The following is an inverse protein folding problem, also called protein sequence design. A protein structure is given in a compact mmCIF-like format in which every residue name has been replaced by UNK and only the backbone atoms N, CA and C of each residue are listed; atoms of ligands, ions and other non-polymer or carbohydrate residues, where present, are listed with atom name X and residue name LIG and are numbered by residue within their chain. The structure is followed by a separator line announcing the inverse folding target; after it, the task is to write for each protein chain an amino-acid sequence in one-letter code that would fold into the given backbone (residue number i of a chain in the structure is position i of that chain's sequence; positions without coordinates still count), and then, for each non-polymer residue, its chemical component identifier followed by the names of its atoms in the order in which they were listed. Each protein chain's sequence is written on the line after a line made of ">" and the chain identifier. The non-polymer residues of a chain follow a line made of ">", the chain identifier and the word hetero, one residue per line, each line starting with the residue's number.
data_IF_713226560937
#
_entry.id   IF_713226560937
#
_cell.length_a   1.000
_cell.length_b   1.000
_cell.length_c   1.000
_cell.angle_alpha   90.00
_cell.angle_beta   90.00
_cell.angle_gamma   90.00
#
_symmetry.space_group_name_H-M   'P 1'
#
loop_
_entity.id
_entity.type
_entity.pdbx_description
1 polymer ?
#
# COMPACT_ATOMS: atom_id res chain seq x y z
N UNK A 1 22.76 19.09 2.76
CA UNK A 1 23.56 18.31 1.67
C UNK A 1 23.61 18.35 0.52
N UNK A 2 23.90 19.32 -0.48
CA UNK A 2 23.92 19.14 -2.04
C UNK A 2 23.81 17.79 -2.81
N UNK A 3 23.53 16.66 -3.43
CA UNK A 3 23.76 15.69 -4.43
C UNK A 3 23.27 16.05 -5.52
N UNK A 4 24.40 16.64 -6.38
CA UNK A 4 24.24 16.51 -7.82
C UNK A 4 23.55 14.80 -8.18
N UNK A 5 22.39 14.66 -9.25
CA UNK A 5 22.43 13.80 -10.16
C UNK A 5 22.00 14.62 -11.23
N UNK A 6 22.66 14.01 -12.15
CA UNK A 6 22.84 14.85 -13.73
C UNK A 6 21.36 15.75 -13.90
N UNK A 7 21.74 17.18 -14.38
CA UNK A 7 21.37 18.01 -14.89
C UNK A 7 20.31 18.84 -13.54
N UNK A 8 19.97 17.94 -12.73
CA UNK A 8 19.18 18.72 -11.87
C UNK A 8 19.66 18.86 -10.52
N UNK A 9 18.98 20.06 -9.44
CA UNK A 9 19.94 20.57 -8.39
C UNK A 9 18.76 20.91 -7.40
N UNK A 10 19.43 19.56 -6.00
CA UNK A 10 18.33 19.44 -4.95
C UNK A 10 18.65 19.86 -4.19
N UNK A 11 18.12 21.00 -3.35
CA UNK A 11 18.03 21.51 -2.26
C UNK A 11 17.39 21.39 -1.05
N UNK A 12 17.94 20.80 0.29
CA UNK A 12 17.29 20.46 1.54
C UNK A 12 16.93 21.64 2.24
N UNK A 13 16.01 21.39 2.75
CA UNK A 13 15.58 22.56 4.03
C UNK A 13 14.61 22.27 5.01
N UNK A 14 15.31 22.48 5.92
CA UNK A 14 14.26 21.93 7.37
C UNK A 14 13.70 23.13 7.40
N UNK A 15 12.41 23.04 8.12
CA UNK A 15 11.83 24.20 8.93
C UNK A 15 11.56 24.20 10.54
N UNK A 16 11.35 24.84 11.01
CA UNK A 16 11.15 24.50 12.68
C UNK A 16 10.46 23.79 13.55
N UNK A 17 9.73 22.97 12.05
CA UNK A 17 9.21 21.28 12.63
C UNK A 17 9.45 20.21 12.39
N UNK A 18 11.06 20.65 11.90
CA UNK A 18 11.76 19.40 11.37
C UNK A 18 11.52 19.18 9.64
N UNK A 19 10.38 19.35 8.97
CA UNK A 19 9.72 19.21 8.01
C UNK A 19 10.48 19.28 6.77
N UNK A 20 11.07 18.65 5.92
CA UNK A 20 12.60 18.74 4.91
C UNK A 20 11.49 19.16 3.81
N UNK A 21 11.63 20.05 2.51
CA UNK A 21 11.29 20.36 1.67
C UNK A 21 12.61 20.84 0.75
N UNK A 22 12.30 20.05 -0.82
CA UNK A 22 12.96 19.65 -1.85
C UNK A 22 12.79 20.49 -2.66
N UNK A 23 13.88 21.00 -3.16
CA UNK A 23 13.78 22.00 -4.15
C UNK A 23 14.23 21.47 -5.56
N UNK A 24 13.49 21.27 -6.85
CA UNK A 24 13.91 20.33 -7.55
C UNK A 24 13.86 21.33 -8.72
N UNK A 25 15.18 21.34 -9.29
CA UNK A 25 15.65 22.31 -10.48
C UNK A 25 15.74 21.38 -11.58
N UNK A 26 14.60 21.59 -13.00
CA UNK A 26 15.48 20.76 -13.95
C UNK A 26 16.05 21.18 -14.84
N UNK A 27 16.45 21.01 -15.80
CA UNK A 27 17.36 21.15 -16.81
C UNK A 27 16.97 22.02 -18.22
N UNK A 28 17.52 22.98 -18.37
CA UNK A 28 16.50 24.04 -19.39
C UNK A 28 16.83 23.10 -20.80
N UNK A 29 17.78 22.60 -21.25
CA UNK A 29 17.44 21.61 -22.15
C UNK A 29 16.73 20.66 -22.46
N UNK A 30 15.47 20.69 -21.88
CA UNK A 30 14.84 19.48 -21.76
C UNK A 30 13.31 20.28 -21.47
N UNK A 31 13.22 21.39 -21.90
CA UNK A 31 11.98 21.91 -22.03
C UNK A 31 11.07 21.82 -20.87
N UNK A 32 11.02 22.50 -19.73
CA UNK A 32 9.97 23.06 -19.00
C UNK A 32 11.26 23.36 -17.56
N UNK A 33 11.19 24.49 -17.43
CA UNK A 33 12.10 25.26 -16.56
C UNK A 33 11.49 25.22 -14.99
N UNK A 34 11.31 23.90 -14.37
CA UNK A 34 10.24 23.78 -13.57
C UNK A 34 11.35 23.62 -12.00
N UNK A 35 10.93 24.43 -11.24
CA UNK A 35 11.56 24.70 -10.41
C UNK A 35 10.36 24.26 -9.41
N UNK A 36 10.65 23.18 -8.50
CA UNK A 36 9.51 22.55 -8.12
C UNK A 36 9.64 22.73 -6.86
N UNK A 37 8.65 22.64 -5.84
CA UNK A 37 9.17 22.31 -4.10
C UNK A 37 8.17 21.39 -3.77
N UNK A 38 9.30 20.20 -3.53
CA UNK A 38 8.40 18.64 -3.01
C UNK A 38 8.97 18.73 -1.22
N UNK A 39 7.47 18.14 -0.91
CA UNK A 39 7.49 18.25 1.02
C UNK A 39 7.40 16.68 1.26
N UNK A 40 7.38 15.97 0.11
CA UNK A 40 7.74 14.14 1.19
C UNK A 40 6.56 13.56 0.97
N UNK A 41 5.24 14.14 0.80
CA UNK A 41 3.97 13.74 1.28
C UNK A 41 3.15 13.58 -0.23
N UNK A 42 2.77 11.76 -0.31
CA UNK A 42 2.46 10.95 -1.60
C UNK A 42 1.01 11.95 -2.60
N UNK A 43 0.05 12.04 -1.46
CA UNK A 43 -1.12 12.90 -2.07
C UNK A 43 -0.92 14.22 -2.14
N UNK A 44 0.23 15.06 -1.44
CA UNK A 44 0.21 16.08 -1.76
C UNK A 44 1.37 16.24 -2.63
N UNK A 45 2.04 15.61 -3.75
CA UNK A 45 2.80 15.95 -4.37
C UNK A 45 2.10 16.79 -5.18
N UNK A 46 1.28 17.83 -5.34
CA UNK A 46 1.13 18.90 -6.19
C UNK A 46 2.70 19.53 -5.96
N UNK A 47 3.53 18.99 -7.28
CA UNK A 47 4.80 20.54 -7.35
C UNK A 47 4.21 21.64 -6.84
N UNK A 48 4.57 22.34 -6.39
CA UNK A 48 4.33 23.98 -6.21
C UNK A 48 5.50 24.85 -7.25
N UNK A 49 4.65 25.03 -8.01
CA UNK A 49 5.61 25.84 -9.03
C UNK A 49 6.40 27.22 -8.76
N UNK A 50 7.87 27.76 -8.25
CA UNK A 50 7.95 29.15 -8.33
C UNK A 50 7.01 30.16 -9.25
N UNK A 51 6.11 30.55 -8.70
CA UNK A 51 5.33 31.97 -9.40
C UNK A 51 6.53 33.10 -9.95
N UNK A 52 7.78 33.33 -9.19
CA UNK A 52 8.85 33.81 -9.91
C UNK A 52 10.48 33.73 -9.16
N UNK A 53 11.19 34.05 -9.57
CA UNK A 53 12.59 34.07 -9.13
C UNK A 53 12.75 34.59 -7.64
N UNK A 54 13.73 34.30 -6.93
CA UNK A 54 13.46 34.43 -5.29
C UNK A 54 14.18 35.64 -5.31
N UNK A 55 13.63 36.41 -4.36
CA UNK A 55 13.76 38.16 -3.97
C UNK A 55 15.02 38.08 -3.12
N UNK A 56 16.26 38.70 -3.57
CA UNK A 56 17.44 38.70 -2.32
C UNK A 56 16.81 39.96 -1.31
N UNK A 57 17.15 39.23 0.12
CA UNK A 57 17.04 40.18 1.08
C UNK A 57 18.15 40.75 2.09
N UNK A 58 18.22 41.10 3.14
CA UNK A 58 19.50 41.42 3.71
C UNK A 58 20.03 40.32 4.41
N UNK A 59 18.62 39.49 5.09
CA UNK A 59 19.25 37.98 5.99
C UNK A 59 18.65 36.92 5.40
N UNK A 60 18.14 37.07 3.63
CA UNK A 60 17.41 35.78 3.19
C UNK A 60 17.02 35.82 1.68
N UNK A 61 16.08 34.52 1.53
CA UNK A 61 15.62 34.92 0.10
C UNK A 61 14.38 34.47 0.12
N UNK A 62 13.24 35.13 -0.86
CA UNK A 62 11.82 35.15 -0.36
C UNK A 62 11.57 34.20 -1.80
N UNK A 63 10.96 33.53 -1.80
CA UNK A 63 10.44 32.42 -3.04
C UNK A 63 8.77 32.58 -2.83
N UNK A 64 7.89 32.86 -3.98
CA UNK A 64 6.53 33.18 -3.87
C UNK A 64 6.57 31.60 -4.52
N UNK A 65 5.48 30.76 -4.14
CA UNK A 65 4.94 29.95 -4.60
C UNK A 65 3.49 29.74 -4.96
N UNK A 66 2.80 28.64 -5.75
CA UNK A 66 1.10 28.50 -5.66
C UNK A 66 0.95 27.51 -5.16
N UNK A 67 1.11 27.87 -3.42
CA UNK A 67 0.17 27.12 -2.46
C UNK A 67 0.71 27.31 -1.11
N UNK A 68 0.20 26.26 -0.32
CA UNK A 68 0.62 25.89 1.37
C UNK A 68 1.37 25.01 1.49
N UNK A 69 2.80 24.92 2.26
CA UNK A 69 3.48 23.71 2.53
C UNK A 69 3.04 22.96 3.61
N UNK A 70 2.62 21.65 3.51
CA UNK A 70 2.49 20.90 4.44
C UNK A 70 1.07 20.79 4.79
N UNK A 71 -0.18 21.18 4.16
CA UNK A 71 -1.05 21.71 4.94
C UNK A 71 -2.00 20.50 4.26
N UNK A 72 -2.55 19.32 4.92
CA UNK A 72 -3.38 18.24 4.45
C UNK A 72 -4.94 18.78 4.65
N UNK A 73 -5.67 18.54 3.54
CA UNK A 73 -6.85 19.73 3.86
C UNK A 73 -8.25 18.33 4.25
N UNK A 74 -8.06 17.40 4.29
CA UNK A 74 -8.91 16.40 4.63
C UNK A 74 -8.52 15.25 5.75
N UNK A 75 -9.52 15.28 6.57
CA UNK A 75 -9.44 13.74 7.31
C UNK A 75 -8.76 12.23 7.07
N UNK A 76 -8.40 11.68 7.57
CA UNK A 76 -7.62 10.06 7.73
C UNK A 76 -9.04 9.62 6.90
N UNK A 77 -10.19 9.62 7.11
CA UNK A 77 -11.30 8.66 6.93
C UNK A 77 -11.62 9.11 5.43
N UNK A 78 -11.67 10.23 5.15
CA UNK A 78 -11.71 11.12 3.96
C UNK A 78 -10.81 10.76 2.60
N UNK A 79 -9.26 10.88 3.60
CA UNK A 79 -8.25 10.21 2.41
C UNK A 79 -8.03 8.51 2.12
N UNK A 80 -8.48 7.45 3.32
CA UNK A 80 -8.97 6.27 3.36
C UNK A 80 -9.95 5.62 2.07
N UNK A 81 -11.36 6.84 2.34
CA UNK A 81 -12.06 6.67 1.28
C UNK A 81 -12.00 7.21 -0.52
N UNK A 82 -10.93 7.80 -0.92
CA UNK A 82 -11.25 8.69 -1.95
C UNK A 82 -9.74 8.05 -2.52
N UNK A 83 -8.67 7.49 -2.16
CA UNK A 83 -7.35 7.10 -3.15
C UNK A 83 -8.20 6.12 -3.73
N UNK A 84 -7.36 5.80 -4.83
CA UNK A 84 -8.00 5.21 -5.69
C UNK A 84 -7.23 3.24 -5.57
N UNK A 85 -5.88 3.39 -5.41
CA UNK A 85 -4.84 2.31 -5.27
C UNK A 85 -5.46 1.73 -3.88
N UNK A 86 -6.64 2.03 -2.77
CA UNK A 86 -6.76 1.54 -1.80
C UNK A 86 -7.87 1.20 -1.41
N UNK A 87 -8.77 1.29 -2.09
CA UNK A 87 -10.79 1.50 -1.83
C UNK A 87 -10.72 0.24 -1.47
N UNK A 88 -10.43 -0.60 -2.14
CA UNK A 88 -11.13 -2.02 -1.03
C UNK A 88 -9.67 -2.10 -0.12
N UNK A 89 -8.68 -1.97 0.28
CA UNK A 89 -8.01 -2.28 1.49
C UNK A 89 -8.45 -1.70 2.30
N UNK A 90 -9.10 -0.12 2.10
CA UNK A 90 -9.08 0.89 3.20
C UNK A 90 -10.63 0.17 3.56
N UNK A 91 -11.88 -0.33 2.99
CA UNK A 91 -12.62 -0.30 3.61
C UNK A 91 -12.80 -1.50 4.42
N UNK A 92 -11.95 -2.63 3.46
CA UNK A 92 -11.92 -3.84 4.54
C UNK A 92 -11.46 -3.20 5.91
N UNK A 93 -10.30 -3.04 5.86
CA UNK A 93 -9.80 -1.98 7.51
C UNK A 93 -10.67 -1.98 8.05
N UNK A 94 -11.59 -0.59 7.63
CA UNK A 94 -13.00 0.43 8.07
C UNK A 94 -14.13 -1.03 8.66
N UNK A 95 -14.27 -1.51 8.27
CA UNK A 95 -15.32 -2.67 8.98
C UNK A 95 -14.70 -3.15 9.90
N UNK A 96 -12.97 -3.17 10.12
CA UNK A 96 -12.77 -4.06 11.45
C UNK A 96 -12.65 -3.23 12.51
N UNK A 97 -12.78 -1.78 12.24
CA UNK A 97 -12.46 -0.76 13.50
C UNK A 97 -13.57 -1.46 14.63
N UNK A 98 -13.56 -1.55 15.73
CA UNK A 98 -14.88 -1.68 17.05
C UNK A 98 -14.80 0.01 17.17
N UNK A 99 -16.34 -0.09 17.24
CA UNK A 99 -16.91 1.43 17.78
C UNK A 99 -16.86 1.87 18.66
N UNK A 100 -16.29 1.08 19.70
CA UNK A 100 -15.78 1.27 20.87
C UNK A 100 -13.91 1.05 21.61
N UNK A 101 -13.46 1.16 19.94
CA UNK A 101 -11.77 0.81 20.08
C UNK A 101 -11.33 2.86 20.48
N UNK A 102 -12.33 3.68 20.33
CA UNK A 102 -11.40 5.07 20.74
C UNK A 102 -10.38 5.41 19.49
N UNK A 103 -10.68 4.65 18.46
CA UNK A 103 -10.16 5.12 17.17
C UNK A 103 -10.87 5.45 16.49
N UNK A 104 -10.97 6.56 16.21
CA UNK A 104 -12.19 7.87 14.91
C UNK A 104 -10.69 8.39 14.44
N UNK A 105 -10.64 8.01 13.31
CA UNK A 105 -10.66 8.66 12.22
C UNK A 105 -11.22 9.84 11.14
N UNK A 106 -11.98 10.18 11.96
CA UNK A 106 -12.63 11.41 11.69
C UNK A 106 -12.47 12.88 12.65
N UNK A 107 -11.65 12.50 14.16
CA UNK A 107 -11.59 13.21 15.18
C UNK A 107 -10.51 14.11 14.55
N UNK A 108 -9.93 15.41 14.80
CA UNK A 108 -9.20 16.35 14.58
C UNK A 108 -8.15 16.44 15.50
N UNK A 109 -8.85 16.40 16.76
CA UNK A 109 -8.00 15.81 18.04
C UNK A 109 -7.19 14.70 18.63
N UNK A 110 -7.09 13.73 17.48
CA UNK A 110 -6.01 12.56 17.73
C UNK A 110 -5.50 12.58 16.44
N UNK A 111 -4.05 12.32 16.79
CA UNK A 111 -3.09 11.87 15.69
C UNK A 111 -2.85 10.28 15.62
N UNK A 112 -3.01 9.66 14.04
CA UNK A 112 -3.20 8.05 13.83
C UNK A 112 -1.72 7.75 12.96
N UNK A 113 -1.29 6.80 12.97
CA UNK A 113 -0.47 6.20 12.04
C UNK A 113 -1.44 4.99 11.36
N UNK A 114 -1.71 5.01 10.10
CA UNK A 114 -2.45 4.21 9.47
C UNK A 114 -1.82 3.14 8.17
N UNK A 115 -1.07 2.39 8.80
CA UNK A 115 -0.45 0.91 7.92
C UNK A 115 -2.28 0.56 6.65
N UNK A 116 -2.34 0.90 5.58
CA UNK A 116 -3.27 0.59 4.91
C UNK A 116 -3.17 -0.22 4.08
N UNK A 117 -3.67 -1.68 4.00
CA UNK A 117 -3.52 -3.09 2.71
C UNK A 117 -3.80 -1.99 1.47
N UNK A 118 -3.02 -2.16 0.09
CA UNK A 118 -3.37 -1.85 -1.24
C UNK A 118 -4.26 -2.98 -1.69
N UNK A 119 -5.37 -2.46 -2.54
CA UNK A 119 -5.91 -3.29 -3.31
C UNK A 119 -5.90 -4.97 -3.44
N UNK A 120 -4.20 -5.08 -4.05
CA UNK A 120 -3.79 -6.26 -4.41
C UNK A 120 -3.12 -6.89 -3.32
N UNK A 121 -3.77 -6.31 -2.02
CA UNK A 121 -3.30 -7.20 -1.09
C UNK A 121 -4.53 -8.14 -0.50
N UNK A 122 -5.75 -7.98 -1.15
CA UNK A 122 -6.74 -8.38 -0.88
C UNK A 122 -6.71 -9.30 -2.32
N UNK A 123 -6.01 -9.63 -3.00
CA UNK A 123 -5.82 -10.43 -4.00
C UNK A 123 -5.89 -12.51 -4.06
N UNK A 124 -6.77 -12.92 -4.46
CA UNK A 124 -6.74 -14.45 -4.21
C UNK A 124 -5.80 -15.28 -3.94
N UNK A 125 -4.13 -14.55 -4.00
CA UNK A 125 -2.99 -15.00 -3.81
C UNK A 125 -2.78 -15.16 -2.44
N UNK A 126 -3.36 -13.42 -1.68
CA UNK A 126 -3.15 -13.07 -0.59
C UNK A 126 -3.78 -13.26 0.66
N UNK A 127 -4.88 -13.13 0.40
CA UNK A 127 -6.62 -13.56 0.80
C UNK A 127 -7.32 -14.58 0.12
N UNK A 128 -8.20 -15.63 0.21
CA UNK A 128 -9.27 -16.21 -0.46
C UNK A 128 -10.44 -15.65 -0.35
N UNK A 129 -11.46 -15.81 -0.87
CA UNK A 129 -12.44 -15.10 -0.98
C UNK A 129 -13.79 -15.62 0.93
N UNK A 130 -13.55 -17.24 1.16
CA UNK A 130 -13.83 -17.24 2.21
C UNK A 130 -12.96 -17.09 3.34
N UNK A 131 -11.84 -16.83 3.64
CA UNK A 131 -11.39 -15.42 4.62
C UNK A 131 -11.42 -14.53 4.41
N UNK A 132 -11.65 -13.94 3.17
CA UNK A 132 -12.59 -12.39 3.72
C UNK A 132 -14.08 -12.91 4.27
N UNK A 133 -14.65 -13.16 3.79
CA UNK A 133 -15.84 -13.48 4.08
C UNK A 133 -16.35 -14.14 6.17
N UNK A 134 -15.24 -14.94 6.52
CA UNK A 134 -14.91 -15.38 7.54
C UNK A 134 -14.81 -13.90 8.58
N UNK A 135 -13.58 -12.95 8.30
CA UNK A 135 -13.15 -12.13 8.47
C UNK A 135 -14.25 -10.86 8.99
N UNK A 136 -14.69 -11.11 7.96
CA UNK A 136 -15.91 -10.06 8.05
C UNK A 136 -17.01 -10.47 8.97
N UNK A 137 -17.60 -11.86 8.94
CA UNK A 137 -18.87 -11.96 9.60
C UNK A 137 -18.57 -12.90 10.91
N UNK A 138 -17.19 -13.62 11.06
CA UNK A 138 -17.48 -14.29 12.08
C UNK A 138 -16.41 -13.94 12.99
N UNK A 139 -15.43 -13.10 12.80
CA UNK A 139 -14.43 -12.55 14.12
C UNK A 139 -15.31 -12.15 15.42
N UNK A 140 -14.41 -12.21 16.52
CA UNK A 140 -14.51 -11.61 17.32
C UNK A 140 -14.47 -10.33 17.50
N UNK A 141 -15.29 -9.28 18.52
CA UNK A 141 -14.56 -8.08 18.56
C UNK A 141 -12.89 -7.80 18.56
N UNK A 142 -12.82 -8.59 19.78
CA UNK A 142 -10.77 -8.58 20.15
C UNK A 142 -10.14 -9.39 19.16
N UNK A 143 -10.93 -10.20 18.03
CA UNK A 143 -10.15 -10.63 17.07
C UNK A 143 -9.62 -9.53 16.30
N UNK A 144 -11.03 -9.39 15.94
CA UNK A 144 -11.00 -7.72 14.69
C UNK A 144 -9.63 -6.53 15.44
N UNK A 145 -9.88 -6.52 16.57
CA UNK A 145 -8.98 -5.47 16.96
C UNK A 145 -7.49 -5.77 16.94
N UNK A 146 -7.03 -6.73 17.48
CA UNK A 146 -6.03 -7.61 17.25
C UNK A 146 -5.21 -7.52 15.94
N UNK A 147 -6.11 -7.50 14.93
CA UNK A 147 -5.74 -6.99 13.41
C UNK A 147 -5.57 -5.53 13.08
N UNK A 148 -6.48 -4.76 13.75
CA UNK A 148 -6.92 -2.98 13.75
C UNK A 148 -5.88 -2.78 14.22
N UNK A 149 -5.09 -3.43 15.42
CA UNK A 149 -3.74 -2.71 15.92
C UNK A 149 -2.48 -2.65 15.61
N UNK A 150 -2.63 -3.84 14.43
CA UNK A 150 -1.30 -4.37 13.36
C UNK A 150 -1.49 -2.93 11.99
N UNK A 151 -2.20 -2.58 12.54
CA UNK A 151 -2.62 -1.48 11.11
C UNK A 151 -2.37 -0.08 11.70
N UNK A 152 -3.14 0.55 12.96
CA UNK A 152 -3.42 1.77 13.35
C UNK A 152 -2.26 1.50 14.32
N UNK A 153 -1.50 2.65 14.77
CA UNK A 153 -0.73 3.14 15.62
C UNK A 153 -1.65 4.23 16.02
N UNK A 154 -2.49 4.04 16.92
CA UNK A 154 -3.00 5.23 17.86
C UNK A 154 -2.65 6.05 18.45
N UNK A 155 -2.70 7.73 18.20
CA UNK A 155 -2.15 8.67 19.00
C UNK A 155 -0.75 8.98 18.81
N UNK A 156 -0.32 8.22 17.81
CA UNK A 156 1.35 9.20 17.04
C UNK A 156 1.22 9.22 15.86
N UNK A 157 2.27 9.94 15.37
CA UNK A 157 2.70 10.43 14.06
C UNK A 157 3.47 9.46 13.60
N UNK A 158 4.07 8.86 13.10
CA UNK A 158 5.20 8.20 12.22
C UNK A 158 5.19 8.22 10.63
N UNK A 159 6.40 9.23 10.44
CA UNK A 159 6.60 9.32 9.15
C UNK A 159 7.39 8.44 8.48
N UNK A 160 7.82 8.54 7.44
CA UNK A 160 8.78 7.14 6.75
C UNK A 160 9.88 7.24 6.74
N UNK A 161 10.57 8.28 6.94
CA UNK A 161 12.01 8.61 7.35
C UNK A 161 11.99 8.90 8.47
N UNK A 162 11.44 8.39 9.69
CA UNK A 162 11.62 8.20 10.82
C UNK A 162 11.11 7.11 11.40
N UNK A 163 11.06 6.09 10.83
CA UNK A 163 10.88 4.25 10.63
C UNK A 163 11.93 3.69 10.97
N UNK A 164 12.37 3.04 12.02
CA UNK A 164 13.98 2.57 12.17
C UNK A 164 13.94 1.13 12.59
N UNK A 165 14.37 0.32 11.66
CA UNK A 165 14.68 -0.79 11.61
C UNK A 165 14.51 -1.45 13.20
N UNK A 166 13.62 -2.46 13.37
CA UNK A 166 13.25 -3.49 14.86
C UNK A 166 11.91 -2.08 15.51
N UNK A 167 12.00 -0.91 15.17
CA UNK A 167 11.15 0.38 16.17
C UNK A 167 9.74 0.04 16.06
N UNK A 168 9.05 -1.07 15.39
CA UNK A 168 7.59 -1.20 15.46
C UNK A 168 6.90 -0.97 16.92
N UNK A 169 7.37 -2.16 17.87
CA UNK A 169 6.84 -2.21 19.51
C UNK A 169 6.67 -0.85 19.99
N UNK A 170 7.78 0.30 19.23
CA UNK A 170 7.81 1.48 20.48
C UNK A 170 6.71 2.69 19.82
N UNK A 171 6.06 2.29 18.61
CA UNK A 171 4.87 2.97 18.00
C UNK A 171 4.12 2.58 18.51
N UNK A 172 3.40 1.29 18.48
CA UNK A 172 2.17 0.55 18.36
C UNK A 172 1.91 -0.26 19.66
N UNK A 173 3.20 -0.33 21.01
CA UNK A 173 2.75 -0.81 21.80
C UNK A 173 3.33 -2.18 21.71
N UNK A 174 2.77 -3.04 22.66
CA UNK A 174 3.14 -4.63 23.04
C UNK A 174 2.52 -5.92 22.04
N UNK A 175 2.53 -5.50 20.38
CA UNK A 175 2.30 -6.57 19.64
C UNK A 175 3.51 -6.72 19.11
N UNK A 176 3.61 -8.00 18.43
CA UNK A 176 4.53 -8.38 17.84
C UNK A 176 4.79 -8.12 16.31
N UNK A 177 4.86 -6.69 16.38
CA UNK A 177 5.34 -6.28 14.82
C UNK A 177 6.76 -6.20 15.01
N UNK A 178 7.58 -6.47 13.81
CA UNK A 178 8.96 -5.89 13.51
C UNK A 178 8.76 -5.02 12.46
N UNK A 179 9.58 -3.76 12.33
CA UNK A 179 9.83 -3.41 11.39
C UNK A 179 11.05 -3.71 10.84
N UNK A 180 11.68 -4.15 9.53
CA UNK A 180 12.59 -4.92 8.97
C UNK A 180 13.01 -3.82 7.62
N UNK A 181 14.40 -3.02 7.45
CA UNK A 181 14.58 -2.31 7.36
C UNK A 181 15.93 -3.27 5.89
N UNK A 182 15.56 -3.45 4.73
CA UNK A 182 16.21 -3.86 4.06
C UNK A 182 16.31 -2.76 2.53
N UNK A 183 16.54 -2.71 1.15
CA UNK A 183 17.85 -2.12 0.20
C UNK A 183 16.79 -1.12 -0.55
N UNK A 184 15.22 -2.09 -0.49
CA UNK A 184 14.56 -1.48 -1.17
C UNK A 184 13.18 -1.30 -1.18
N UNK A 185 13.87 -0.42 0.63
CA UNK A 185 12.52 -0.03 1.79
C UNK A 185 12.47 -0.63 3.02
N UNK A 186 11.46 -0.50 3.39
CA UNK A 186 10.98 -1.07 4.95
C UNK A 186 9.66 -2.16 5.04
N UNK A 187 9.56 -3.22 5.83
CA UNK A 187 8.80 -3.93 5.66
C UNK A 187 8.22 -3.99 7.07
N UNK A 188 7.04 -4.69 7.40
CA UNK A 188 6.25 -4.69 8.59
C UNK A 188 6.04 -6.53 8.37
N UNK A 189 6.94 -6.98 9.86
CA UNK A 189 6.69 -8.49 9.89
C UNK A 189 6.00 -8.47 10.88
N UNK A 190 5.04 -9.57 10.98
CA UNK A 190 4.04 -10.51 11.71
C UNK A 190 3.88 -11.02 11.47
N UNK A 191 4.49 -12.67 12.48
CA UNK A 191 4.55 -14.06 12.68
C UNK A 191 5.19 -14.02 11.00
N UNK A 192 4.85 -14.87 10.63
CA UNK A 192 5.07 -15.70 8.75
C UNK A 192 5.01 -14.83 7.74
N UNK A 193 3.92 -13.16 7.91
CA UNK A 193 3.87 -12.60 6.67
C UNK A 193 4.85 -11.20 7.44
N UNK A 194 4.84 -10.73 5.89
CA UNK A 194 5.62 -9.42 5.83
C UNK A 194 5.10 -8.83 4.69
N UNK A 195 4.89 -7.61 5.06
CA UNK A 195 4.60 -6.18 4.28
C UNK A 195 5.06 -5.49 4.03
N UNK A 196 5.00 -5.10 2.60
CA UNK A 196 6.46 -4.36 2.25
C UNK A 196 5.26 -2.52 1.91
N UNK A 197 6.05 -1.59 2.82
CA UNK A 197 5.48 -0.31 2.83
C UNK A 197 5.60 0.02 1.19
N UNK A 198 4.73 0.13 0.26
CA UNK A 198 4.89 0.35 -1.47
C UNK A 198 4.28 1.56 -1.65
N UNK A 199 3.96 2.72 -0.39
CA UNK A 199 3.65 4.17 -0.98
C UNK A 199 3.44 4.69 0.34
N UNK A 200 3.96 5.35 1.23
CA UNK A 200 4.44 5.86 2.44
C UNK A 200 3.81 7.26 2.08
N UNK A 201 3.63 7.88 3.41
CA UNK A 201 3.53 9.63 3.83
C UNK A 201 1.97 10.08 3.07
N UNK A 202 1.14 9.30 2.83
CA UNK A 202 -0.21 10.07 2.41
C UNK A 202 -0.68 10.97 3.71
N UNK A 203 -0.51 11.86 3.69
CA UNK A 203 -0.99 13.05 4.84
C UNK A 203 -2.32 13.11 4.83
N UNK A 204 -3.22 13.41 6.12
CA UNK A 204 -4.21 13.82 6.59
C UNK A 204 -4.36 14.64 7.44
N UNK A 205 -5.14 15.51 7.86
CA UNK A 205 -5.27 16.44 9.17
C UNK A 205 -4.78 15.82 10.67
N UNK A 206 -5.44 14.51 10.81
CA UNK A 206 -5.49 13.75 11.94
C UNK A 206 -4.52 12.03 11.44
N UNK A 207 -4.23 12.04 10.39
CA UNK A 207 -3.21 10.69 10.45
C UNK A 207 -1.90 11.13 9.47
N UNK A 208 -1.40 10.44 9.45
CA UNK A 208 -0.10 9.81 8.14
C UNK A 208 -0.62 8.37 8.08
N UNK A 209 -0.94 7.84 6.27
CA UNK A 209 -1.21 6.85 5.93
C UNK A 209 0.25 6.19 5.32
N UNK A 210 0.12 4.93 5.54
CA UNK A 210 1.28 4.19 4.51
C UNK A 210 0.62 3.25 3.88
N UNK A 211 0.61 2.89 2.47
CA UNK A 211 0.19 1.63 2.26
C UNK A 211 1.18 0.68 2.39
N UNK A 212 0.69 -0.92 2.50
CA UNK A 212 1.56 -1.78 2.37
C UNK A 212 1.01 -2.72 1.29
N UNK A 213 1.67 -3.97 1.10
CA UNK A 213 1.71 -4.70 -0.52
C UNK A 213 0.68 -5.84 0.43
N UNK A 214 0.84 -6.37 1.48
CA UNK A 214 0.11 -7.60 2.23
C UNK A 214 -0.64 -7.05 3.57
N UNK A 215 -1.79 -7.80 3.43
CA UNK A 215 -2.75 -7.46 4.63
C UNK A 215 -1.93 -8.11 5.95
N UNK A 216 -1.77 -7.56 7.15
CA UNK A 216 -0.89 -8.11 8.24
C UNK A 216 -2.38 -9.14 9.00
N UNK A 217 -2.78 -10.38 8.80
CA UNK A 217 -3.78 -11.50 9.36
C UNK A 217 -3.51 -12.55 9.14
N UNK A 218 -3.87 -13.69 9.96
CA UNK A 218 -4.16 -14.54 9.80
C UNK A 218 -5.39 -15.20 9.59
N UNK A 219 -5.80 -15.76 8.62
CA UNK A 219 -7.51 -17.01 8.85
C UNK A 219 -7.01 -18.11 9.47
N UNK A 220 -7.82 -18.78 10.41
CA UNK A 220 -7.96 -19.97 10.97
C UNK A 220 -7.96 -20.91 9.60
N UNK A 221 -8.57 -20.20 8.40
CA UNK A 221 -8.37 -21.14 7.42
C UNK A 221 -6.93 -21.60 6.61
N UNK A 222 -6.21 -20.97 7.20
CA UNK A 222 -4.82 -20.89 6.72
C UNK A 222 -3.92 -22.17 6.57
N UNK A 223 -4.18 -23.06 5.67
CA UNK A 223 -4.08 -24.74 5.96
C UNK A 223 -2.21 -24.36 5.06
N UNK A 224 -1.71 -24.67 5.79
CA UNK A 224 -0.09 -24.93 5.16
C UNK A 224 0.28 -26.19 4.06
N UNK A 225 -0.16 -25.38 2.64
CA UNK A 225 0.28 -26.06 1.59
C UNK A 225 1.82 -25.75 1.38
N UNK A 226 2.53 -26.64 2.28
CA UNK A 226 3.72 -26.86 2.20
C UNK A 226 3.45 -28.63 1.88
N UNK A 227 3.76 -29.41 0.42
CA UNK A 227 3.56 -30.21 0.24
C UNK A 227 4.16 -31.50 1.31
N UNK A 228 3.54 -32.52 1.99
CA UNK A 228 4.00 -33.11 2.99
C UNK A 228 5.12 -34.29 2.22
N UNK A 229 6.50 -33.94 2.03
CA UNK A 229 7.96 -34.49 2.17
C UNK A 229 7.30 -36.01 2.83
N UNK A 230 7.26 -36.88 1.76
CA UNK A 230 6.47 -38.60 1.35
C UNK A 230 7.59 -39.06 1.75
N UNK A 231 7.90 -39.35 3.47
CA UNK A 231 8.65 -40.72 3.87
C UNK A 231 7.38 -41.73 3.40
N UNK A 232 8.01 -42.58 2.76
CA UNK A 232 7.42 -44.14 2.21
C UNK A 232 8.43 -44.71 3.42
N UNK A 233 6.99 -45.67 4.26
CA UNK A 233 7.70 -46.68 4.70
C UNK A 233 7.09 -48.02 3.93
N UNK A 234 7.59 -48.96 3.40
CA UNK A 234 7.48 -49.99 2.08
C UNK A 234 6.54 -50.70 2.70
N UNK A 235 5.28 -50.82 2.20
CA UNK A 235 4.92 -52.71 2.51
C UNK A 235 4.32 -53.21 1.06
N UNK A 236 4.80 -54.25 0.70
CA UNK A 236 4.47 -54.76 -0.08
C UNK A 236 2.65 -55.85 -0.63
N UNK A 237 1.99 -55.81 -1.41
CA UNK A 237 1.43 -56.93 -1.36
C UNK A 237 0.88 -56.93 -3.18
N UNK A 238 0.87 -57.16 -3.91
CA UNK A 238 0.51 -57.14 -5.45
C UNK A 238 -0.95 -58.30 -5.47
N UNK A 239 -1.94 -57.34 -6.24
CA UNK A 239 -2.70 -58.10 -7.25
C UNK A 239 -3.28 -57.97 -8.26
N UNK A 240 -3.89 -58.70 -9.57
CA UNK A 240 -3.23 -57.75 -10.60
C UNK A 240 -5.31 -57.34 -11.12
N UNK A 241 -4.86 -56.51 -12.12
CA UNK A 241 -5.87 -56.07 -13.30
C UNK A 241 -7.48 -56.39 -13.13
N UNK A 242 -8.20 -55.25 -13.48
CA UNK A 242 -9.00 -55.12 -14.49
C UNK A 242 -9.98 -53.85 -14.66
N UNK A 243 -10.08 -53.34 -16.02
CA UNK A 243 -10.71 -52.39 -16.09
C UNK A 243 -11.40 -50.62 -15.70
N UNK A 244 -11.25 -49.67 -16.40
CA UNK A 244 -12.30 -48.95 -17.27
C UNK A 244 -11.80 -47.32 -17.11
N UNK A 245 -11.10 -46.93 -18.66
CA UNK A 245 -11.54 -45.21 -18.55
C UNK A 245 -11.93 -44.70 -19.26
N UNK A 246 -12.27 -43.50 -18.59
CA UNK A 246 -13.32 -42.78 -18.94
C UNK A 246 -12.71 -41.19 -18.75
N UNK A 247 -12.68 -40.28 -20.06
CA UNK A 247 -11.77 -39.16 -20.35
C UNK A 247 -13.03 -37.99 -19.56
N UNK A 248 -12.62 -37.57 -18.50
CA UNK A 248 -12.67 -35.56 -18.19
C UNK A 248 -11.60 -35.03 -18.92
N UNK A 249 -11.40 -34.87 -20.31
CA UNK A 249 -10.91 -33.57 -21.07
C UNK A 249 -11.75 -33.32 -22.02
N UNK A 250 -12.64 -33.55 -22.31
CA UNK A 250 -13.57 -32.78 -23.48
C UNK A 250 -13.96 -31.25 -23.17
N UNK A 251 -13.98 -31.05 -21.73
CA UNK A 251 -14.90 -30.06 -22.01
C UNK A 251 -13.64 -28.73 -21.86
N UNK A 252 -12.57 -29.03 -22.19
CA UNK A 252 -11.00 -27.88 -22.24
C UNK A 252 -11.43 -27.37 -23.27
N UNK A 253 -11.66 -28.27 -24.32
CA UNK A 253 -11.44 -27.89 -25.92
C UNK A 253 -12.58 -26.92 -25.93
N UNK A 254 -13.41 -26.96 -25.91
CA UNK A 254 -14.68 -26.38 -26.26
C UNK A 254 -14.43 -24.47 -25.54
N UNK A 255 -13.64 -24.43 -24.80
CA UNK A 255 -14.23 -23.30 -24.07
C UNK A 255 -12.96 -22.05 -25.18
N UNK A 256 -11.73 -23.07 -25.21
CA UNK A 256 -10.77 -22.23 -25.92
C UNK A 256 -10.94 -21.83 -27.38
N UNK A 257 -11.68 -22.44 -27.54
CA UNK A 257 -12.28 -22.49 -29.33
C UNK A 257 -13.54 -20.99 -29.32
N UNK A 258 -14.02 -21.03 -28.38
CA UNK A 258 -15.11 -19.91 -28.38
C UNK A 258 -14.16 -18.43 -27.95
N UNK A 259 -13.09 -18.92 -27.36
CA UNK A 259 -12.46 -17.22 -26.76
C UNK A 259 -11.73 -16.99 -28.31
N UNK A 260 -11.33 -17.77 -29.02
CA UNK A 260 -10.58 -17.44 -30.12
C UNK A 260 -11.67 -16.53 -31.73
N UNK A 261 -12.60 -17.58 -31.70
CA UNK A 261 -13.92 -17.05 -32.10
C UNK A 261 -14.55 -15.55 -31.80
N UNK A 262 -14.70 -15.01 -30.37
CA UNK A 262 -15.53 -13.79 -30.07
C UNK A 262 -14.07 -12.76 -30.70
N UNK A 263 -12.65 -13.01 -29.88
CA UNK A 263 -11.64 -12.09 -30.53
C UNK A 263 -11.48 -11.74 -31.89
N UNK A 264 -11.79 -12.74 -33.00
CA UNK A 264 -12.07 -12.68 -34.06
C UNK A 264 -12.86 -12.04 -34.56
N UNK A 265 -14.09 -11.70 -34.26
CA UNK A 265 -15.33 -11.34 -34.52
C UNK A 265 -15.34 -9.84 -34.10
N UNK A 266 -14.42 -9.32 -33.12
CA UNK A 266 -14.09 -8.06 -32.72
C UNK A 266 -13.60 -7.24 -33.68
N UNK A 267 -12.41 -8.00 -34.32
CA UNK A 267 -11.32 -7.25 -34.46
C UNK A 267 -11.48 -7.12 -36.28
N UNK A 268 -12.84 -8.13 -36.82
CA UNK A 268 -13.46 -7.81 -38.16
C UNK A 268 -13.88 -6.42 -38.18
N UNK A 269 -14.95 -6.40 -37.03
CA UNK A 269 -15.63 -5.42 -36.96
C UNK A 269 -15.05 -3.43 -36.65
N UNK A 270 -14.03 -4.12 -35.80
CA UNK A 270 -13.07 -2.49 -36.03
C UNK A 270 -12.18 -1.60 -37.10
N UNK A 271 -12.21 -3.18 -38.33
CA UNK A 271 -11.62 -2.83 -39.33
C UNK A 271 -12.24 -2.29 -40.73
N UNK A 272 -13.77 -2.64 -40.09
CA UNK A 272 -14.87 -2.18 -41.27
C UNK A 272 -15.58 -0.64 -41.21
N UNK A 273 -14.47 -0.14 -40.31
CA UNK A 273 -15.19 1.12 -39.28
C UNK A 273 -14.39 2.99 -39.76
N UNK A 274 -13.08 2.41 -40.79
CA UNK A 274 -12.35 2.58 -41.63
C UNK A 274 -11.68 3.05 -42.88
N UNK A 275 -13.21 2.42 -43.69
CA UNK A 275 -12.64 3.11 -45.00
C UNK A 275 -14.35 3.62 -45.41
#
# INVERSE_FOLDING_TARGET
>A
MDAMFGGSRVFYTENRYNTTFTFIHLDPTNSTEITSVDIGYTNLRRSFDLVRDGIACSNGIIYVMDGFLNFPLNDAHFELTHQPDISLGSDQLLKLIPSDSGIDLTSLKTMHTVFVPSDSSLDPQHLSRPELEYINANLTKDAKMAIVRRHIVPNQKVDYDSIIDGSFGAYAGSINITVIARTDGFYLRWDDIEAKIVKPNILAINAIIHVVDRFLMTSPYQTTTLPPTTTQKPVSSGHTIHGSVHPHYALFIIYFAYFICFVFSQVVKYLNVCR
#
